data_IF_184020669671
#
_entry.id   IF_184020669671
#
_cell.length_a   1.000
_cell.length_b   1.000
_cell.length_c   1.000
_cell.angle_alpha   90.00
_cell.angle_beta   90.00
_cell.angle_gamma   90.00
#
_symmetry.space_group_name_H-M   'P 1'
#
loop_
_entity.id
_entity.type
_entity.pdbx_description
1 polymer ?
#
# COMPACT_ATOMS: atom_id res chain seq x y z
N UNK A 1 17.50 -9.82 -22.79
CA UNK A 1 16.55 -9.95 -23.12
C UNK A 1 15.91 -11.57 -21.99
N UNK A 2 14.84 -11.98 -20.95
CA UNK A 2 15.21 -12.75 -20.25
C UNK A 2 14.97 -14.25 -21.32
N UNK A 3 16.04 -14.87 -20.56
CA UNK A 3 16.07 -16.09 -21.57
C UNK A 3 14.84 -17.07 -21.82
N UNK A 4 14.08 -17.06 -21.07
CA UNK A 4 12.92 -18.23 -20.46
C UNK A 4 11.57 -17.46 -20.23
N UNK A 5 11.00 -17.77 -21.48
CA UNK A 5 9.03 -17.14 -21.68
C UNK A 5 8.30 -17.67 -20.54
N UNK A 6 7.59 -16.94 -20.07
CA UNK A 6 6.67 -16.99 -19.03
C UNK A 6 5.68 -17.96 -19.35
N UNK A 7 4.93 -19.12 -18.57
CA UNK A 7 3.93 -20.00 -18.89
C UNK A 7 2.92 -19.44 -19.29
N UNK A 8 1.98 -19.41 -20.22
CA UNK A 8 0.66 -19.11 -20.55
C UNK A 8 -0.19 -19.01 -19.47
N UNK A 9 -0.58 -19.71 -18.38
CA UNK A 9 -1.12 -19.91 -17.19
C UNK A 9 -0.88 -19.10 -16.23
N UNK A 10 0.29 -18.57 -15.96
CA UNK A 10 0.86 -17.43 -15.04
C UNK A 10 -0.09 -15.93 -15.06
N UNK A 11 -0.23 -15.98 -16.36
CA UNK A 11 -1.61 -14.67 -17.29
C UNK A 11 -2.72 -14.86 -17.19
N UNK A 12 -3.36 -16.35 -17.30
CA UNK A 12 -4.74 -16.45 -16.80
C UNK A 12 -4.66 -16.62 -15.04
N UNK A 13 -3.83 -17.13 -14.12
CA UNK A 13 -3.78 -16.83 -13.30
C UNK A 13 -3.78 -15.66 -12.50
N UNK A 14 -3.12 -14.67 -13.34
CA UNK A 14 -3.29 -12.93 -13.01
C UNK A 14 -4.67 -12.60 -13.40
N UNK A 15 -4.93 -12.76 -14.45
CA UNK A 15 -5.89 -12.42 -14.87
C UNK A 15 -7.33 -12.40 -13.95
N UNK A 16 -7.57 -13.79 -13.27
CA UNK A 16 -8.68 -14.08 -12.40
C UNK A 16 -8.72 -13.34 -11.39
N UNK A 17 -7.27 -13.15 -10.67
CA UNK A 17 -6.86 -12.62 -9.00
C UNK A 17 -7.56 -10.90 -9.75
N UNK A 18 -6.70 -10.46 -10.86
CA UNK A 18 -7.24 -9.14 -10.86
C UNK A 18 -8.38 -8.97 -11.06
N UNK A 19 -9.24 -9.51 -11.59
CA UNK A 19 -10.51 -9.34 -11.69
C UNK A 19 -11.52 -9.22 -10.87
N UNK A 20 -11.09 -10.16 -9.67
CA UNK A 20 -11.62 -10.41 -8.46
C UNK A 20 -11.04 -9.24 -7.33
N UNK A 21 -10.10 -8.52 -7.21
CA UNK A 21 -9.29 -7.73 -6.60
C UNK A 21 -10.26 -6.30 -6.89
N UNK A 22 -10.06 -6.13 -8.48
CA UNK A 22 -10.14 -4.72 -9.12
C UNK A 22 -11.45 -4.53 -8.76
N UNK A 23 -12.11 -5.67 -8.95
CA UNK A 23 -13.71 -5.14 -8.44
C UNK A 23 -14.77 -4.92 -7.29
N UNK A 24 -13.35 -5.04 -5.98
CA UNK A 24 -13.35 -4.61 -4.51
C UNK A 24 -12.82 -2.84 -4.47
N UNK A 25 -13.02 -2.18 -5.81
CA UNK A 25 -12.27 -0.92 -5.56
C UNK A 25 -13.03 -0.23 -5.86
N UNK A 26 -13.65 0.89 -4.58
CA UNK A 26 -14.76 1.66 -4.40
C UNK A 26 -14.11 2.66 -5.20
N UNK A 27 -15.15 3.59 -6.28
CA UNK A 27 -14.39 4.69 -6.95
C UNK A 27 -14.15 4.64 -8.79
N UNK A 28 -14.00 3.08 -8.67
CA UNK A 28 -13.77 2.72 -10.16
C UNK A 28 -15.08 2.22 -10.68
N UNK A 29 -14.99 2.07 -12.04
CA UNK A 29 -15.80 1.74 -12.80
C UNK A 29 -15.62 0.23 -13.48
N UNK A 30 -16.45 -0.72 -14.03
CA UNK A 30 -16.07 -1.84 -14.63
C UNK A 30 -15.46 -1.49 -15.97
N UNK A 31 -15.66 -0.49 -16.63
CA UNK A 31 -15.25 0.07 -17.86
C UNK A 31 -13.76 0.11 -17.49
N UNK A 32 -13.77 1.44 -16.23
CA UNK A 32 -12.19 1.49 -16.20
C UNK A 32 -11.28 -0.10 -15.48
N UNK A 33 -11.64 -0.55 -14.61
CA UNK A 33 -11.07 -1.77 -14.56
C UNK A 33 -10.57 -2.48 -15.86
N UNK A 34 -11.44 -2.95 -16.76
CA UNK A 34 -11.19 -3.20 -18.03
C UNK A 34 -10.55 -2.54 -18.55
N UNK A 35 -10.37 -0.67 -19.14
CA UNK A 35 -9.24 -0.42 -19.29
C UNK A 35 -7.75 -0.28 -18.60
N UNK A 36 -7.67 -0.99 -17.40
CA UNK A 36 -6.60 -0.99 -16.77
C UNK A 36 -6.10 -2.11 -16.91
N UNK A 37 -6.61 -3.08 -17.12
CA UNK A 37 -6.37 -4.67 -17.33
C UNK A 37 -6.04 -4.83 -19.31
N UNK A 38 -6.77 -3.93 -19.75
CA UNK A 38 -5.91 -3.38 -21.21
C UNK A 38 -4.62 -3.18 -21.50
N UNK A 39 -4.42 -2.24 -20.39
CA UNK A 39 -2.97 -1.34 -20.40
C UNK A 39 -1.92 -2.67 -20.19
N UNK A 40 -2.20 -3.09 -19.24
CA UNK A 40 -1.41 -4.09 -18.33
C UNK A 40 -1.24 -4.95 -19.18
N UNK A 41 -2.14 -5.90 -20.06
CA UNK A 41 -1.41 -6.68 -20.83
C UNK A 41 -1.21 -6.13 -22.19
N UNK A 42 -1.25 -4.96 -22.83
CA UNK A 42 -1.06 -4.60 -23.80
C UNK A 42 0.90 -4.24 -23.39
N UNK A 43 1.12 -3.83 -22.04
CA UNK A 43 2.82 -3.77 -21.56
C UNK A 43 3.45 -4.52 -22.51
N UNK A 44 4.94 -4.14 -22.37
CA UNK A 44 6.13 -5.16 -22.88
C UNK A 44 6.10 -6.07 -21.95
N UNK A 45 6.15 -7.28 -21.64
CA UNK A 45 5.98 -8.40 -19.97
C UNK A 45 4.91 -8.88 -19.57
N UNK A 46 3.83 -7.55 -20.24
CA UNK A 46 2.63 -7.69 -19.07
C UNK A 46 2.58 -7.31 -17.36
N UNK A 47 1.55 -7.97 -16.99
CA UNK A 47 1.81 -8.11 -15.51
C UNK A 47 2.87 -7.96 -14.63
N UNK A 48 4.02 -8.66 -15.06
CA UNK A 48 5.50 -8.96 -14.63
C UNK A 48 6.38 -7.85 -14.61
N UNK A 49 5.80 -6.62 -15.66
CA UNK A 49 6.70 -5.05 -15.99
C UNK A 49 5.76 -4.65 -15.27
N UNK A 50 5.86 -4.51 -13.87
CA UNK A 50 5.22 -3.66 -12.98
C UNK A 50 5.64 -2.49 -13.22
N UNK A 51 6.61 -1.94 -13.60
CA UNK A 51 7.19 -0.42 -14.01
C UNK A 51 6.64 0.16 -15.31
N UNK A 52 6.74 -0.90 -16.49
CA UNK A 52 5.89 0.07 -17.66
C UNK A 52 4.44 -0.46 -17.56
N UNK A 53 3.54 0.05 -16.45
CA UNK A 53 2.24 0.55 -16.42
C UNK A 53 2.44 0.95 -15.16
N UNK A 54 2.87 0.96 -14.45
CA UNK A 54 2.43 1.60 -12.93
C UNK A 54 2.12 2.91 -12.88
N UNK A 55 2.74 3.87 -13.70
CA UNK A 55 2.52 5.37 -13.79
C UNK A 55 1.41 5.56 -14.63
N UNK A 56 1.68 4.89 -15.60
CA UNK A 56 0.14 5.07 -16.35
C UNK A 56 -1.17 4.86 -15.72
N UNK A 57 -1.69 3.75 -15.22
CA UNK A 57 -2.33 3.52 -14.17
C UNK A 57 -2.97 4.15 -13.39
N UNK A 58 -1.55 4.81 -12.49
CA UNK A 58 -1.87 5.38 -11.64
C UNK A 58 -2.60 6.97 -11.45
N UNK A 59 -1.33 7.76 -12.54
CA UNK A 59 -2.03 9.06 -13.32
C UNK A 59 -3.42 9.27 -13.62
N UNK A 60 -3.79 7.96 -14.78
CA UNK A 60 -4.98 8.35 -15.16
C UNK A 60 -6.46 7.82 -14.40
N UNK A 61 -6.38 6.84 -13.59
CA UNK A 61 -7.23 5.78 -12.69
C UNK A 61 -7.55 6.48 -11.14
N UNK A 62 -6.67 6.53 -10.64
CA UNK A 62 -6.09 6.57 -9.26
C UNK A 62 -5.55 8.09 -8.54
N UNK A 63 -4.86 8.86 -9.12
CA UNK A 63 -4.20 10.24 -8.70
C UNK A 63 -5.30 11.11 -8.74
N UNK A 64 -5.72 12.05 -7.77
CA UNK A 64 -6.00 13.16 -7.46
C UNK A 64 -7.78 12.69 -7.72
N UNK A 65 -8.44 10.88 -7.61
CA UNK A 65 -9.72 10.68 -7.43
C UNK A 65 -9.64 10.09 -6.11
N UNK A 66 -11.05 10.21 -5.18
CA UNK A 66 -11.55 9.39 -4.20
C UNK A 66 -11.94 8.21 -4.92
N UNK A 67 -10.98 7.10 -3.93
CA UNK A 67 -11.56 5.32 -4.24
C UNK A 67 -10.73 5.01 -3.06
N UNK A 68 -11.22 3.74 -2.70
CA UNK A 68 -11.39 2.94 -1.86
C UNK A 68 -10.69 1.51 -2.23
N UNK A 69 -10.18 0.63 -1.38
CA UNK A 69 -10.21 -0.48 -1.36
C UNK A 69 -10.74 -1.32 -0.15
N UNK A 70 -11.35 -1.66 -0.24
CA UNK A 70 -12.17 -2.20 1.27
C UNK A 70 -11.60 -3.37 1.74
N UNK A 71 -11.00 -4.05 1.00
CA UNK A 71 -9.96 -5.40 2.04
C UNK A 71 -9.08 -4.71 2.77
N UNK A 72 -7.94 -4.19 2.30
CA UNK A 72 -7.55 -3.06 2.37
C UNK A 72 -8.15 -2.30 4.23
N UNK A 73 -9.04 -1.19 3.96
CA UNK A 73 -9.98 -0.92 4.74
C UNK A 73 -10.44 -1.81 6.05
N UNK A 74 -11.23 -3.17 5.31
CA UNK A 74 -11.38 -4.20 6.57
C UNK A 74 -10.04 -4.63 7.23
N UNK A 75 -9.11 -4.45 6.58
CA UNK A 75 -7.56 -5.40 7.27
C UNK A 75 -7.24 -3.89 8.93
N UNK A 76 -7.23 -2.95 8.02
CA UNK A 76 -7.07 -1.42 8.73
C UNK A 76 -7.72 -1.07 9.91
N UNK A 77 -9.29 -1.80 9.58
CA UNK A 77 -10.25 -1.33 11.06
C UNK A 77 -9.96 -2.73 12.26
N UNK A 78 -9.44 -4.19 11.53
CA UNK A 78 -9.26 -5.24 12.39
C UNK A 78 -7.73 -4.85 13.33
N UNK A 79 -6.94 -3.85 12.61
CA UNK A 79 -5.75 -3.87 13.04
C UNK A 79 -5.37 -2.57 14.36
N UNK A 80 -6.22 -1.64 14.23
CA UNK A 80 -6.93 -0.23 14.59
C UNK A 80 -7.80 -0.87 15.54
N UNK A 81 -8.39 -1.49 16.06
CA UNK A 81 -9.12 -2.57 17.04
C UNK A 81 -8.17 -3.58 17.80
N UNK A 82 -7.53 -4.13 17.31
CA UNK A 82 -6.27 -4.62 18.66
C UNK A 82 -5.30 -3.80 18.78
N UNK A 83 -4.69 -2.22 18.22
CA UNK A 83 -4.39 -1.45 18.67
C UNK A 83 -2.55 -1.82 18.04
N UNK A 84 -2.76 -2.76 17.36
CA UNK A 84 -1.06 -3.54 16.67
C UNK A 84 -1.13 -3.73 15.29
N UNK A 85 -0.50 -3.14 14.16
CA UNK A 85 -0.13 -3.20 13.16
C UNK A 85 1.20 -4.38 12.77
N UNK A 86 0.64 -4.91 11.13
CA UNK A 86 1.79 -5.31 10.49
C UNK A 86 3.16 -4.62 10.58
N UNK A 87 4.51 -4.76 10.33
CA UNK A 87 5.61 -3.86 9.93
C UNK A 87 5.63 -3.26 8.89
N UNK A 88 4.91 -3.79 7.46
CA UNK A 88 4.74 -2.78 6.34
C UNK A 88 3.18 -2.92 6.08
N UNK A 89 2.37 -2.23 7.01
CA UNK A 89 1.27 -2.09 6.90
C UNK A 89 1.07 -0.36 6.52
N UNK A 90 0.61 0.05 5.67
CA UNK A 90 0.33 1.33 5.69
C UNK A 90 -0.50 2.05 6.22
N UNK A 91 -0.09 3.04 6.97
CA UNK A 91 -1.46 3.48 8.23
C UNK A 91 -1.35 5.04 7.74
N UNK A 92 -2.78 5.22 7.55
CA UNK A 92 -2.81 6.72 7.13
C UNK A 92 -3.05 7.39 8.64
N UNK A 93 -2.53 8.02 8.55
CA UNK A 93 -2.04 9.00 9.87
C UNK A 93 -3.41 9.87 9.84
N UNK A 94 -4.64 9.62 10.96
CA UNK A 94 -5.34 10.33 10.76
C UNK A 94 -4.93 12.13 10.51
N UNK A 95 -6.12 12.68 10.37
CA UNK A 95 -6.27 14.55 10.32
C UNK A 95 -6.15 14.95 11.66
N UNK A 96 -5.09 14.33 12.61
CA UNK A 96 -4.69 14.50 14.25
C UNK A 96 -3.57 15.52 13.84
N UNK A 97 -3.47 16.30 14.96
CA UNK A 97 -2.43 17.24 15.35
C UNK A 97 -0.97 16.44 14.83
N UNK A 98 -1.15 15.31 14.77
CA UNK A 98 -0.01 14.36 13.99
C UNK A 98 0.30 14.93 12.78
N UNK A 99 -0.61 14.88 12.06
CA UNK A 99 -0.50 15.39 10.79
C UNK A 99 0.05 16.52 10.73
N UNK A 100 -0.40 17.84 10.89
CA UNK A 100 0.43 19.01 11.37
C UNK A 100 1.71 19.28 11.79
N UNK A 101 2.07 18.21 12.89
CA UNK A 101 3.43 17.81 13.00
C UNK A 101 4.83 17.31 12.20
N UNK A 102 3.84 16.16 11.55
CA UNK A 102 4.60 15.81 10.16
C UNK A 102 4.79 16.67 9.25
N UNK A 103 4.21 17.33 8.73
CA UNK A 103 3.94 18.30 7.75
C UNK A 103 5.14 19.53 8.60
N UNK A 104 4.94 19.72 9.57
CA UNK A 104 6.08 21.06 9.55
C UNK A 104 7.38 20.21 9.90
N UNK A 105 7.83 18.86 10.51
CA UNK A 105 8.53 17.98 10.55
C UNK A 105 9.40 17.82 8.90
N UNK A 106 8.88 17.96 7.92
CA UNK A 106 9.24 17.89 6.51
C UNK A 106 9.44 19.24 5.99
N UNK A 107 9.18 20.69 6.75
CA UNK A 107 9.36 21.74 5.92
C UNK A 107 11.46 21.97 6.17
N UNK A 108 11.31 22.64 5.69
CA UNK A 108 13.01 23.02 6.02
C UNK A 108 13.02 24.02 6.72
N UNK A 109 13.97 24.22 7.49
CA UNK A 109 14.56 25.63 9.00
C UNK A 109 14.23 26.74 8.29
N UNK A 110 14.82 27.25 7.28
CA UNK A 110 14.34 28.23 6.59
C UNK A 110 12.67 28.99 6.66
N UNK A 111 12.11 27.63 5.96
CA UNK A 111 10.51 27.76 5.94
C UNK A 111 9.53 27.76 6.89
N UNK A 112 10.58 26.96 8.36
CA UNK A 112 9.62 27.09 9.66
C UNK A 112 10.03 28.70 10.40
N UNK A 113 11.53 28.77 10.02
CA UNK A 113 11.56 30.15 10.40
C UNK A 113 10.32 31.70 9.69
N UNK A 114 10.27 31.15 8.66
CA UNK A 114 9.71 32.06 7.75
C UNK A 114 8.13 32.45 8.45
N UNK A 115 7.53 31.09 8.89
CA UNK A 115 6.30 30.71 9.52
C UNK A 115 5.95 31.27 10.55
N UNK A 116 7.20 31.00 11.56
CA UNK A 116 7.49 32.07 13.03
C UNK A 116 7.34 33.14 13.03
N UNK A 117 7.56 33.65 11.65
CA UNK A 117 7.59 35.33 11.47
C UNK A 117 6.81 36.06 11.12
N UNK A 118 6.03 35.43 10.23
CA UNK A 118 4.41 35.54 10.01
C UNK A 118 4.14 35.49 10.84
N UNK A 119 4.05 34.67 12.01
CA UNK A 119 2.86 34.55 13.17
C UNK A 119 3.54 35.02 14.23
N UNK A 120 4.34 36.35 14.11
CA UNK A 120 5.06 37.08 15.06
C UNK A 120 5.45 36.32 16.43
N UNK A 121 6.14 34.95 16.16
CA UNK A 121 6.52 34.13 17.11
C UNK A 121 7.91 34.77 17.59
N UNK A 122 8.45 34.97 18.95
CA UNK A 122 9.96 35.47 18.85
C UNK A 122 10.93 34.09 19.24
N UNK A 123 11.90 33.84 17.96
CA UNK A 123 12.84 32.77 17.94
C UNK A 123 14.07 32.75 18.59
N UNK A 124 14.56 32.29 19.48
CA UNK A 124 16.05 32.41 19.63
C UNK A 124 16.75 31.97 18.55
N UNK A 125 18.12 32.91 18.93
CA UNK A 125 19.12 32.63 17.62
C UNK A 125 19.27 31.12 17.28
N UNK A 126 19.27 30.01 18.36
CA UNK A 126 19.95 28.96 18.36
C UNK A 126 18.57 27.41 18.64
N UNK A 127 17.63 27.95 18.21
CA UNK A 127 16.36 27.35 18.14
C UNK A 127 16.54 25.96 17.18
N UNK A 128 16.41 24.83 17.60
CA UNK A 128 16.51 23.41 17.15
C UNK A 128 15.05 23.25 16.28
N UNK A 129 15.58 22.58 15.03
CA UNK A 129 14.16 22.39 14.27
C UNK A 129 12.94 21.75 14.88
N UNK A 130 13.10 21.05 15.58
CA UNK A 130 12.16 20.36 16.85
C UNK A 130 11.63 21.25 17.33
N UNK A 131 12.13 22.06 18.13
CA UNK A 131 11.32 23.42 18.98
C UNK A 131 11.01 23.75 18.09
N UNK A 132 11.01 24.74 16.96
CA UNK A 132 10.13 25.34 15.81
C UNK A 132 8.85 24.62 15.32
N UNK A 133 9.01 23.57 15.52
CA UNK A 133 7.61 22.40 15.08
C UNK A 133 6.95 22.77 16.52
N UNK A 134 7.01 22.61 17.58
CA UNK A 134 6.67 22.21 18.69
C UNK A 134 5.84 23.67 19.29
N UNK A 135 6.88 24.67 18.56
CA UNK A 135 6.31 26.31 18.77
C UNK A 135 4.53 25.90 17.79
N UNK A 136 5.13 25.94 16.45
CA UNK A 136 4.23 26.38 15.29
C UNK A 136 3.21 25.27 15.86
N UNK A 137 2.69 23.79 16.10
CA UNK A 137 1.84 22.76 16.23
C UNK A 137 0.86 23.81 16.88
N UNK A 138 1.37 24.55 17.95
CA UNK A 138 0.20 25.06 18.76
C UNK A 138 -0.56 26.20 18.61
N UNK A 139 -0.12 27.05 17.00
CA UNK A 139 -1.03 27.70 16.35
C UNK A 139 -2.38 27.30 15.99
N UNK A 140 -3.53 27.60 16.25
CA UNK A 140 -4.96 27.76 15.65
C UNK A 140 -4.90 28.14 13.94
N UNK A 141 -5.45 26.20 13.79
CA UNK A 141 -5.37 26.50 12.29
C UNK A 141 -4.18 26.70 11.16
N UNK A 142 -3.06 26.09 12.16
CA UNK A 142 -1.59 25.88 11.42
C UNK A 142 -1.85 25.08 9.97
N UNK A 143 -2.43 24.20 10.01
CA UNK A 143 -3.02 23.06 8.98
C UNK A 143 -3.16 23.71 7.85
N UNK A 144 -4.84 25.27 7.73
CA UNK A 144 -4.82 26.02 6.97
C UNK A 144 -3.84 26.76 6.08
N UNK A 145 -2.60 26.97 6.99
CA UNK A 145 -1.79 28.19 6.20
C UNK A 145 -1.38 27.54 4.81
N UNK A 146 -0.72 28.00 3.96
CA UNK A 146 -0.68 27.51 2.51
C UNK A 146 0.61 26.80 2.13
N UNK A 147 1.62 26.82 3.22
CA UNK A 147 2.74 26.07 2.74
C UNK A 147 2.29 24.57 3.92
N UNK A 148 1.77 24.91 4.91
CA UNK A 148 1.61 23.30 5.65
C UNK A 148 0.24 22.71 4.95
N UNK A 149 -0.68 23.12 4.27
CA UNK A 149 -1.86 22.82 3.47
C UNK A 149 -0.94 21.99 2.17
N UNK A 150 -0.49 22.78 1.84
CA UNK A 150 0.50 21.98 0.12
C UNK A 150 1.37 20.68 1.12
N UNK A 151 1.88 20.88 2.24
CA UNK A 151 2.74 19.92 2.51
C UNK A 151 1.76 18.73 3.21
N UNK A 152 0.82 18.63 3.81
CA UNK A 152 -0.47 18.03 4.24
C UNK A 152 -1.29 17.19 2.43
N UNK A 153 -0.94 17.69 1.43
CA UNK A 153 -1.62 17.62 0.83
C UNK A 153 -0.53 16.32 -0.54
N UNK A 154 0.54 16.75 -0.50
CA UNK A 154 1.64 16.04 -0.73
C UNK A 154 1.95 14.75 0.47
N UNK A 155 1.69 14.72 1.54
CA UNK A 155 1.75 13.57 2.31
C UNK A 155 0.68 12.57 1.64
N UNK A 156 -0.76 13.40 1.75
CA UNK A 156 -1.91 12.05 1.02
C UNK A 156 -1.62 12.03 0.32
N UNK A 157 -1.24 13.01 -1.08
CA UNK A 157 -1.03 11.63 -2.17
C UNK A 157 0.18 10.66 -2.05
N UNK A 158 0.88 10.93 -1.14
CA UNK A 158 2.11 10.00 -1.55
C UNK A 158 1.59 8.40 -0.99
N UNK A 159 0.95 9.02 0.10
CA UNK A 159 -0.30 7.38 1.07
C UNK A 159 -0.62 7.03 0.01
N UNK A 160 -1.61 8.06 -0.86
CA UNK A 160 -2.54 7.28 -1.95
C UNK A 160 -1.90 6.25 -2.81
N UNK A 161 -0.64 6.93 -3.61
CA UNK A 161 0.24 6.18 -4.33
C UNK A 161 0.91 4.98 -3.90
N UNK A 162 1.63 5.08 -2.22
CA UNK A 162 1.84 3.89 -1.84
C UNK A 162 0.34 3.03 -1.21
N UNK A 163 -0.86 3.14 -1.16
CA UNK A 163 -1.77 2.18 -1.08
C UNK A 163 -2.24 1.38 -2.65
N UNK A 164 -2.20 2.67 -3.99
CA UNK A 164 -2.07 2.28 -4.90
C UNK A 164 -0.95 1.07 -5.34
N UNK A 165 0.05 0.95 -4.70
CA UNK A 165 1.48 0.59 -5.01
C UNK A 165 1.23 -0.95 -4.33
N UNK A 166 1.19 -1.12 -3.00
CA UNK A 166 0.31 -2.29 -2.31
C UNK A 166 -0.78 -2.49 -3.06
N UNK A 167 -1.62 -2.59 -3.87
CA UNK A 167 -2.96 -3.07 -3.92
C UNK A 167 -2.21 -3.63 -5.35
N UNK A 168 -1.29 -2.66 -6.43
CA UNK A 168 -0.86 -3.38 -7.81
C UNK A 168 -0.08 -4.79 -7.55
N UNK A 169 1.24 -4.64 -6.22
CA UNK A 169 1.61 -5.49 -5.23
C UNK A 169 0.85 -6.96 -5.06
N UNK A 170 -0.03 -6.82 -4.72
CA UNK A 170 -1.33 -7.82 -3.72
C UNK A 170 -1.56 -8.52 -4.96
N UNK A 171 -2.10 -7.39 -5.83
CA UNK A 171 -2.32 -8.86 -7.19
C UNK A 171 -1.61 -9.41 -7.98
N UNK A 172 -0.67 -8.64 -8.02
CA UNK A 172 0.67 -9.40 -8.98
C UNK A 172 1.10 -10.71 -8.26
N UNK A 173 1.16 -10.79 -6.35
CA UNK A 173 1.59 -11.80 -5.35
C UNK A 173 0.80 -13.10 -5.43
N UNK A 174 -0.35 -12.34 -5.76
CA UNK A 174 -1.71 -13.67 -5.70
C UNK A 174 -1.69 -13.89 -6.64
N UNK A 175 -1.53 -13.62 -7.77
CA UNK A 175 -1.50 -13.99 -8.92
C UNK A 175 -0.65 -15.05 -9.76
N UNK A 176 0.55 -14.95 -8.87
CA UNK A 176 1.62 -15.38 -8.83
C UNK A 176 1.64 -17.21 -8.04
N UNK A 177 0.72 -16.61 -6.90
CA UNK A 177 0.39 -17.55 -5.69
C UNK A 177 -0.67 -18.92 -6.02
N UNK A 178 -1.68 -18.32 -7.31
CA UNK A 178 -2.71 -18.99 -7.11
C UNK A 178 -1.45 -19.78 -8.78
N UNK A 179 -1.18 -19.21 -9.77
CA UNK A 179 -0.11 -19.88 -10.41
C UNK A 179 0.45 -21.09 -9.80
N UNK A 180 1.52 -21.13 -8.67
CA UNK A 180 2.24 -22.00 -7.95
C UNK A 180 1.63 -22.94 -7.09
N UNK A 181 0.67 -23.09 -6.85
CA UNK A 181 -0.89 -23.61 -6.14
C UNK A 181 -1.53 -24.26 -7.19
N UNK A 182 -1.72 -24.14 -8.34
CA UNK A 182 -2.13 -24.98 -9.41
C UNK A 182 -1.15 -25.83 -9.99
N UNK A 183 -0.25 -25.03 -10.48
CA UNK A 183 1.34 -26.23 -10.88
C UNK A 183 1.27 -27.64 -9.75
N UNK A 184 1.29 -27.04 -8.00
CA UNK A 184 2.09 -27.90 -7.22
C UNK A 184 0.44 -28.81 -7.27
N UNK A 185 -0.54 -28.47 -7.09
CA UNK A 185 -1.87 -29.71 -7.13
C UNK A 185 -1.78 -31.06 -8.31
N UNK A 186 -1.14 -29.91 -9.72
CA UNK A 186 -1.00 -30.93 -10.73
C UNK A 186 0.01 -32.37 -10.60
N UNK A 187 1.05 -31.83 -9.96
CA UNK A 187 2.06 -32.99 -9.31
C UNK A 187 1.51 -33.55 -7.92
N UNK A 188 0.40 -33.49 -7.37
CA UNK A 188 0.29 -34.20 -6.22
C UNK A 188 0.25 -33.51 -5.10
N UNK A 189 0.92 -32.33 -4.89
CA UNK A 189 0.73 -31.25 -3.59
C UNK A 189 -0.35 -31.08 -2.69
N UNK A 190 -0.78 -32.07 -1.84
CA UNK A 190 -1.69 -31.78 -1.04
C UNK A 190 -1.81 -30.73 0.00
N UNK A 191 -0.60 -30.26 1.06
CA UNK A 191 -0.52 -29.76 2.01
C UNK A 191 0.62 -28.93 1.98
N UNK A 192 0.14 -27.60 2.57
CA UNK A 192 1.54 -26.17 2.05
C UNK A 192 1.36 -26.10 3.79
N UNK A 193 3.08 -25.40 4.28
CA UNK A 193 3.39 -24.75 5.02
C UNK A 193 3.83 -23.40 4.90
N UNK A 194 3.74 -22.34 6.36
CA UNK A 194 4.01 -21.57 6.53
C UNK A 194 5.35 -21.61 6.34
N UNK A 195 6.52 -21.25 5.11
CA UNK A 195 7.97 -21.31 5.11
C UNK A 195 8.63 -20.05 5.73
N UNK A 196 7.98 -18.94 5.79
CA UNK A 196 8.41 -17.93 6.23
C UNK A 196 7.57 -16.95 6.34
N UNK A 197 8.01 -16.27 7.83
CA UNK A 197 7.23 -14.90 8.15
C UNK A 197 8.03 -13.98 9.38
N UNK A 198 7.71 -12.67 9.08
CA UNK A 198 8.53 -12.29 10.18
C UNK A 198 7.87 -12.32 11.49
N UNK A 199 8.84 -12.21 12.30
CA UNK A 199 8.20 -12.93 13.46
C UNK A 199 7.58 -11.77 14.39
N UNK A 200 7.44 -10.76 13.81
CA UNK A 200 6.91 -9.35 14.28
C UNK A 200 5.37 -9.45 13.85
N UNK A 201 5.22 -10.21 12.28
CA UNK A 201 3.93 -10.63 11.80
C UNK A 201 3.28 -11.58 11.80
N UNK A 202 3.98 -12.58 12.53
CA UNK A 202 3.33 -13.61 12.51
C UNK A 202 1.96 -13.88 13.14
N UNK A 203 1.34 -12.82 14.31
CA UNK A 203 0.39 -13.06 15.03
C UNK A 203 -0.81 -12.87 14.15
N UNK A 204 -0.45 -12.10 12.87
CA UNK A 204 -1.26 -11.21 11.88
C UNK A 204 -1.54 -12.52 10.78
N UNK A 205 -0.61 -13.22 10.14
CA UNK A 205 -0.76 -14.58 9.75
C UNK A 205 -1.44 -15.48 9.71
N UNK A 206 -1.15 -15.75 11.03
CA UNK A 206 -2.22 -16.72 12.18
C UNK A 206 -3.15 -16.61 12.24
N UNK A 207 -3.96 -15.37 12.36
CA UNK A 207 -5.17 -14.42 12.52
C UNK A 207 -5.75 -14.39 11.10
N UNK A 208 -5.14 -13.96 9.98
CA UNK A 208 -5.62 -13.93 8.62
C UNK A 208 -6.16 -15.67 7.85
N UNK A 209 -5.30 -16.87 8.30
CA UNK A 209 -5.66 -17.74 8.37
C UNK A 209 -6.37 -18.49 8.99
N UNK A 210 -6.76 -17.96 10.23
CA UNK A 210 -8.18 -18.25 11.26
C UNK A 210 -9.10 -18.12 10.70
N UNK A 211 -9.51 -16.69 10.02
CA UNK A 211 -10.58 -16.43 8.93
C UNK A 211 -10.85 -17.12 7.95
N UNK A 212 -9.54 -17.16 6.80
CA UNK A 212 -9.47 -17.66 5.75
C UNK A 212 -8.36 -18.68 6.02
N UNK A 213 -8.67 -19.98 6.12
CA UNK A 213 -7.51 -21.04 6.21
C UNK A 213 -6.59 -21.33 4.61
N UNK A 214 -7.21 -21.10 3.49
CA UNK A 214 -7.16 -21.30 1.97
C UNK A 214 -7.29 -19.93 1.33
N UNK A 215 -6.77 -19.15 2.11
CA UNK A 215 -6.38 -17.85 1.47
C UNK A 215 -4.79 -17.51 1.01
N UNK A 216 -5.08 -17.62 0.04
CA UNK A 216 -3.92 -16.86 -1.29
C UNK A 216 -3.10 -16.14 -1.00
N UNK A 217 -1.43 -16.05 -1.10
CA UNK A 217 -0.65 -14.77 -0.13
C UNK A 217 -0.52 -13.77 -1.54
N UNK A 218 -0.48 -12.64 -0.88
CA UNK A 218 -0.69 -12.14 0.71
C UNK A 218 -1.86 -12.64 1.37
N UNK A 219 -2.48 -13.16 2.57
CA UNK A 219 -3.34 -13.35 3.24
C UNK A 219 -4.02 -12.51 3.73
N UNK A 220 -3.51 -10.87 4.05
CA UNK A 220 -4.08 -9.35 4.11
C UNK A 220 -2.76 -8.41 3.54
N UNK A 221 -3.14 -7.59 2.63
CA UNK A 221 -2.32 -6.14 2.31
C UNK A 221 -0.79 -6.20 3.22
N UNK A 222 0.04 -5.99 2.41
CA UNK A 222 1.51 -6.08 2.48
C UNK A 222 1.99 -7.52 3.30
N UNK A 223 1.02 -8.77 3.58
CA UNK A 223 1.86 -10.17 4.26
C UNK A 223 2.90 -9.93 3.13
N UNK A 224 4.23 -10.53 3.56
CA UNK A 224 5.34 -11.13 3.02
C UNK A 224 5.42 -12.77 3.75
N UNK A 225 4.78 -13.17 4.23
CA UNK A 225 4.68 -14.55 4.43
C UNK A 225 4.61 -15.40 3.37
N UNK A 226 5.28 -16.40 3.42
CA UNK A 226 6.00 -17.31 2.13
C UNK A 226 5.17 -18.71 2.36
N UNK A 227 3.99 -19.54 1.63
CA UNK A 227 4.15 -20.87 2.14
C UNK A 227 4.86 -21.66 0.72
N UNK A 228 5.36 -23.14 0.82
CA UNK A 228 5.94 -23.74 0.67
C UNK A 228 5.02 -25.12 0.85
N UNK A 229 5.24 -25.93 -0.40
CA UNK A 229 4.65 -27.86 -0.73
C UNK A 229 5.31 -28.32 0.71
N UNK A 230 4.22 -29.22 1.03
CA UNK A 230 5.13 -30.35 2.19
C UNK A 230 4.75 -31.41 1.24
N UNK A 231 5.84 -32.06 0.82
CA UNK A 231 6.52 -33.51 0.46
C UNK A 231 6.06 -34.44 1.37
N UNK A 232 5.29 -35.33 1.53
CA UNK A 232 5.40 -36.71 2.14
C UNK A 232 5.75 -37.66 1.54
N UNK A 233 7.06 -38.08 2.26
CA UNK A 233 7.71 -39.46 1.67
C UNK A 233 7.11 -40.66 2.39
#
# INVERSE_FOLDING_TARGET
MPTVKPEKEIFECYDEVFKTIISDISGLSENEAKEIHCIIKKCEGGFLNMGGYHSIVWERYFRGRDWKWNEYEEWNSRFLKIGKFPTNFPQEKVLTPEKSEEALSKLKVSELKSLCTEYQLSIPSKTKKTDLVDILKLIPNITKQSLVSQKIEELDDRFRHDLFSLLMRTINFRGKNLYDLRRSEKVGVKKFKILYVFEEDKEFVEMALKLKPNALHPVFPSDMSMKQPVIEF
#
